data_IF_191705811049
#
_entry.id   IF_191705811049
#
_cell.length_a   1.000
_cell.length_b   1.000
_cell.length_c   1.000
_cell.angle_alpha   90.00
_cell.angle_beta   90.00
_cell.angle_gamma   90.00
#
_symmetry.space_group_name_H-M   'P 1'
#
loop_
_entity.id
_entity.type
_entity.pdbx_description
1 polymer ?
#
# COMPACT_ATOMS: atom_id res chain seq x y z
N UNK A 1 -32.06 34.57 8.58
CA UNK A 1 -33.37 33.79 9.38
C UNK A 1 -34.55 34.77 9.37
N UNK A 2 -35.56 34.93 8.61
CA UNK A 2 -36.68 35.59 8.90
C UNK A 2 -37.26 35.55 9.98
N UNK A 3 -37.29 36.71 11.03
CA UNK A 3 -38.14 37.06 12.04
C UNK A 3 -39.20 37.12 12.28
N UNK A 4 -39.95 36.50 13.31
CA UNK A 4 -41.39 37.02 13.85
C UNK A 4 -42.10 37.97 13.07
N UNK A 5 -41.69 39.50 13.51
CA UNK A 5 -42.24 40.58 12.93
C UNK A 5 -42.56 40.38 11.52
N UNK A 6 -41.36 40.33 10.49
CA UNK A 6 -41.20 40.06 8.92
C UNK A 6 -42.24 39.22 9.19
N UNK A 7 -42.80 38.20 9.83
CA UNK A 7 -43.97 37.39 8.91
C UNK A 7 -44.73 37.88 9.24
N UNK A 8 -45.14 38.46 10.54
CA UNK A 8 -46.18 39.46 10.77
C UNK A 8 -46.61 40.12 9.74
N UNK A 9 -45.56 41.18 9.38
CA UNK A 9 -45.59 41.83 8.51
C UNK A 9 -46.28 41.31 6.87
N UNK A 10 -45.40 40.31 6.59
CA UNK A 10 -46.13 39.56 5.51
C UNK A 10 -47.50 38.91 5.60
N UNK A 11 -48.13 38.53 6.26
CA UNK A 11 -49.15 37.80 6.83
C UNK A 11 -50.08 38.81 6.83
N UNK A 12 -49.45 40.10 7.20
CA UNK A 12 -50.68 41.43 7.11
C UNK A 12 -50.66 42.10 5.93
N UNK A 13 -50.18 41.71 5.22
CA UNK A 13 -49.85 42.87 3.94
C UNK A 13 -50.72 41.35 3.24
N UNK A 14 -50.54 40.35 3.04
CA UNK A 14 -51.63 39.57 2.59
C UNK A 14 -53.04 39.39 2.86
N UNK A 15 -53.76 40.45 3.68
CA UNK A 15 -54.87 40.75 3.99
C UNK A 15 -55.22 39.51 5.14
N UNK A 16 -54.47 38.99 5.59
CA UNK A 16 -54.61 37.76 6.84
C UNK A 16 -55.28 38.20 7.81
N UNK A 17 -56.05 38.07 8.69
CA UNK A 17 -57.00 38.40 9.95
C UNK A 17 -56.27 37.33 10.74
N UNK A 18 -56.13 37.80 11.96
CA UNK A 18 -55.45 38.15 13.21
C UNK A 18 -55.71 36.01 13.39
N UNK A 19 -56.47 34.97 13.46
CA UNK A 19 -56.44 33.43 13.36
C UNK A 19 -55.65 33.21 12.39
N UNK A 20 -56.19 33.90 10.94
CA UNK A 20 -55.08 33.09 10.07
C UNK A 20 -53.56 33.93 10.40
N UNK A 21 -53.30 34.62 10.43
CA UNK A 21 -52.41 35.51 10.80
C UNK A 21 -51.30 34.82 11.68
N UNK A 22 -51.38 34.26 13.20
CA UNK A 22 -51.14 33.17 13.69
C UNK A 22 -51.21 32.22 13.28
N UNK A 23 -51.56 31.46 12.35
CA UNK A 23 -51.71 30.02 12.03
C UNK A 23 -50.35 30.24 10.97
N UNK A 24 -50.50 31.19 10.13
CA UNK A 24 -49.33 31.34 9.21
C UNK A 24 -47.78 31.55 9.71
N UNK A 25 -47.54 32.09 10.40
CA UNK A 25 -46.49 32.50 11.32
C UNK A 25 -46.24 31.10 12.07
N UNK A 26 -46.84 30.22 12.55
CA UNK A 26 -46.47 29.09 13.20
C UNK A 26 -46.26 28.02 11.91
N UNK A 27 -46.97 28.35 10.82
CA UNK A 27 -46.31 27.25 9.44
C UNK A 27 -45.57 27.75 9.01
N UNK A 28 -44.92 28.44 9.54
CA UNK A 28 -43.73 29.30 8.49
C UNK A 28 -42.53 29.33 9.88
N UNK A 29 -42.34 29.62 10.99
CA UNK A 29 -41.44 29.01 11.59
C UNK A 29 -41.36 27.31 11.69
N UNK A 30 -42.24 26.49 11.70
CA UNK A 30 -41.92 24.88 11.41
C UNK A 30 -41.56 24.78 10.44
N UNK A 31 -42.11 25.53 8.95
CA UNK A 31 -41.30 25.12 7.66
C UNK A 31 -39.72 25.26 8.15
N UNK A 32 -39.69 26.46 8.69
CA UNK A 32 -37.85 26.92 9.08
C UNK A 32 -37.21 26.14 9.49
N UNK A 33 -37.93 25.53 10.71
CA UNK A 33 -37.23 24.48 11.56
C UNK A 33 -36.79 23.19 10.92
N UNK A 34 -38.05 22.87 10.09
CA UNK A 34 -37.78 21.46 9.33
C UNK A 34 -36.76 21.74 8.22
N UNK A 35 -36.68 22.76 7.63
CA UNK A 35 -35.41 23.72 6.40
C UNK A 35 -33.93 23.33 7.29
N UNK A 36 -33.82 23.75 8.22
CA UNK A 36 -32.93 23.80 9.01
C UNK A 36 -32.24 22.56 9.58
N UNK A 37 -33.70 21.86 10.03
CA UNK A 37 -32.88 20.32 10.32
C UNK A 37 -32.95 19.56 9.38
N UNK A 38 -33.69 19.49 8.33
CA UNK A 38 -33.25 18.86 6.54
C UNK A 38 -31.27 19.55 6.18
N UNK A 39 -30.97 20.45 6.02
CA UNK A 39 -29.87 20.69 5.83
C UNK A 39 -28.67 20.38 7.02
N UNK A 40 -28.94 20.46 8.27
CA UNK A 40 -27.95 19.67 9.31
C UNK A 40 -27.86 18.01 8.47
N UNK A 41 -28.85 17.43 8.62
CA UNK A 41 -28.85 15.86 7.97
C UNK A 41 -28.06 15.85 6.81
N UNK A 42 -28.60 16.23 5.48
CA UNK A 42 -27.83 16.64 4.01
C UNK A 42 -26.48 16.48 4.47
N UNK A 43 -25.97 17.74 5.26
CA UNK A 43 -24.72 17.95 5.34
C UNK A 43 -23.55 16.57 6.03
N UNK A 44 -24.47 16.20 7.51
CA UNK A 44 -23.78 14.93 7.86
C UNK A 44 -23.78 14.11 7.23
N UNK A 45 -24.90 13.81 5.82
CA UNK A 45 -24.60 12.40 5.55
C UNK A 45 -24.01 12.21 4.24
N UNK A 46 -23.41 13.64 3.80
CA UNK A 46 -22.41 14.51 3.14
C UNK A 46 -21.03 13.86 3.17
N UNK A 47 -21.08 14.45 4.87
CA UNK A 47 -19.97 14.33 5.23
C UNK A 47 -19.41 12.92 5.84
N UNK A 48 -20.21 12.14 6.36
CA UNK A 48 -19.84 10.57 5.84
C UNK A 48 -19.58 10.12 5.06
N UNK A 49 -20.14 10.22 3.67
CA UNK A 49 -19.95 9.33 2.67
C UNK A 49 -18.34 9.86 1.97
N UNK A 50 -18.22 11.10 2.41
CA UNK A 50 -16.68 11.78 2.05
C UNK A 50 -15.83 11.24 2.87
N UNK A 51 -16.08 10.54 4.11
CA UNK A 51 -15.33 10.09 5.05
C UNK A 51 -15.03 8.59 4.36
N UNK A 52 -16.18 7.71 4.70
CA UNK A 52 -16.58 6.88 4.16
C UNK A 52 -15.50 6.51 2.85
N UNK A 53 -15.50 7.03 1.36
CA UNK A 53 -14.73 7.40 0.56
C UNK A 53 -13.29 7.55 0.81
N UNK A 54 -12.90 8.24 1.25
CA UNK A 54 -11.57 8.25 2.26
C UNK A 54 -10.91 7.05 2.65
N UNK A 55 -11.28 6.54 3.06
CA UNK A 55 -10.71 5.48 4.22
C UNK A 55 -11.05 4.45 2.98
N UNK A 56 -12.19 4.18 2.29
CA UNK A 56 -11.76 3.18 0.95
C UNK A 56 -10.74 3.43 0.04
N UNK A 57 -10.30 4.65 -0.29
CA UNK A 57 -9.06 5.16 -0.66
C UNK A 57 -7.77 5.03 -0.10
N UNK A 58 -7.79 5.01 1.14
CA UNK A 58 -6.82 5.00 2.03
C UNK A 58 -6.01 3.68 2.29
N UNK A 59 -7.17 2.65 1.92
CA UNK A 59 -7.02 1.03 2.42
C UNK A 59 -6.76 0.25 0.77
N UNK A 60 -7.56 1.13 0.13
CA UNK A 60 -6.95 0.63 -1.46
C UNK A 60 -5.40 1.13 -1.50
N UNK A 61 -4.89 2.33 -1.59
CA UNK A 61 -3.09 2.89 -1.28
C UNK A 61 -2.70 1.90 -0.34
N UNK A 62 -2.69 1.36 0.88
CA UNK A 62 -2.26 0.39 1.53
C UNK A 62 -1.67 -0.52 0.90
N UNK A 63 -2.85 -0.98 0.37
CA UNK A 63 -2.89 -2.69 0.18
C UNK A 63 -1.96 -2.80 -1.09
N UNK A 64 -2.28 -1.43 -2.38
CA UNK A 64 -1.44 -1.51 -3.01
C UNK A 64 0.26 -0.99 -2.94
N UNK A 65 0.40 -0.44 -2.23
CA UNK A 65 1.88 -0.28 -1.41
C UNK A 65 2.34 -1.59 -1.25
N UNK A 66 1.72 -2.56 -0.14
CA UNK A 66 2.21 -3.30 0.58
C UNK A 66 2.18 -4.68 -1.01
N UNK A 67 1.32 -4.62 -1.56
CA UNK A 67 1.54 -5.37 -2.74
C UNK A 67 2.96 -5.06 -3.64
N UNK A 68 2.83 -3.93 -3.99
CA UNK A 68 4.01 -3.39 -4.83
C UNK A 68 5.56 -3.67 -4.22
N UNK A 69 5.78 -3.47 -2.82
CA UNK A 69 6.57 -3.69 -1.91
C UNK A 69 7.28 -5.49 -1.72
N UNK A 70 5.86 -6.23 -1.64
CA UNK A 70 5.84 -7.83 -1.52
C UNK A 70 6.69 -8.60 -2.74
N UNK A 71 6.17 -8.15 -4.33
CA UNK A 71 6.70 -8.18 -5.62
C UNK A 71 7.93 -7.79 -5.88
N UNK A 72 8.60 -6.53 -4.94
CA UNK A 72 9.86 -5.89 -5.25
C UNK A 72 10.99 -7.02 -4.51
N UNK A 73 10.72 -7.16 -3.40
CA UNK A 73 11.69 -8.57 -2.75
C UNK A 73 11.74 -9.50 -2.93
N UNK A 74 10.67 -10.02 -3.44
CA UNK A 74 10.57 -11.50 -3.67
C UNK A 74 11.79 -11.84 -4.94
N UNK A 75 11.63 -11.12 -6.35
CA UNK A 75 12.82 -11.50 -7.59
C UNK A 75 13.83 -10.80 -6.99
N UNK A 76 14.42 -10.11 -5.85
CA UNK A 76 15.47 -9.63 -5.93
C UNK A 76 16.47 -10.83 -4.87
N UNK A 77 15.04 -11.38 -3.79
CA UNK A 77 15.65 -12.69 -3.24
C UNK A 77 16.05 -13.39 -3.53
N UNK A 78 15.72 -14.04 -4.39
CA UNK A 78 15.28 -15.29 -5.72
C UNK A 78 16.75 -14.72 -6.13
N UNK A 79 16.84 -14.25 -6.81
CA UNK A 79 18.06 -13.69 -7.80
C UNK A 79 19.49 -13.51 -7.68
N UNK A 80 19.17 -13.00 -6.01
CA UNK A 80 20.81 -13.07 -5.17
C UNK A 80 20.90 -14.45 -4.66
N UNK A 81 19.97 -15.53 -4.05
CA UNK A 81 19.85 -16.78 -3.91
C UNK A 81 21.00 -17.82 -5.23
N UNK A 82 20.19 -17.10 -6.03
CA UNK A 82 20.36 -18.02 -7.24
C UNK A 82 22.06 -17.60 -7.85
N UNK A 83 22.14 -16.67 -7.42
CA UNK A 83 23.70 -15.87 -8.03
C UNK A 83 24.75 -16.48 -6.90
N UNK A 84 24.65 -16.40 -5.70
CA UNK A 84 25.39 -16.86 -4.57
C UNK A 84 25.43 -18.70 -5.29
N UNK A 85 24.47 -19.75 -5.29
CA UNK A 85 24.34 -20.52 -5.72
C UNK A 85 25.36 -21.18 -7.03
N UNK A 86 25.37 -19.99 -7.95
CA UNK A 86 26.40 -20.60 -9.18
C UNK A 86 27.71 -19.95 -8.66
N UNK A 87 27.67 -19.36 -7.61
CA UNK A 87 29.56 -18.96 -7.60
C UNK A 87 30.09 -20.17 -6.65
N UNK A 88 28.81 -20.08 -5.42
CA UNK A 88 29.22 -21.82 -4.73
C UNK A 88 30.25 -22.68 -5.29
N UNK A 89 29.34 -23.30 -6.25
CA UNK A 89 29.72 -24.53 -7.90
C UNK A 89 30.58 -24.15 -8.59
N UNK A 90 31.19 -22.75 -8.50
CA UNK A 90 32.02 -22.36 -9.48
C UNK A 90 33.34 -22.50 -8.65
N UNK A 91 33.04 -21.94 -7.54
CA UNK A 91 34.37 -22.11 -6.23
C UNK A 91 34.54 -23.87 -6.05
N UNK A 92 33.84 -24.79 -5.91
CA UNK A 92 34.04 -26.18 -5.64
C UNK A 92 34.70 -26.62 -7.01
N UNK A 93 33.83 -26.13 -7.80
CA UNK A 93 34.71 -26.51 -9.22
C UNK A 93 36.25 -26.02 -9.92
N UNK A 94 36.45 -25.27 -8.85
CA UNK A 94 38.08 -24.30 -8.86
C UNK A 94 38.33 -25.46 -7.99
N UNK A 95 38.08 -25.32 -6.82
CA UNK A 95 38.95 -26.37 -5.84
C UNK A 95 39.27 -28.00 -6.41
N UNK A 96 38.37 -28.71 -6.76
CA UNK A 96 38.30 -29.91 -7.45
C UNK A 96 39.65 -29.81 -8.47
N UNK A 97 39.10 -28.86 -9.57
CA UNK A 97 40.52 -29.15 -10.40
C UNK A 97 42.16 -28.46 -9.67
N UNK A 98 41.95 -27.66 -8.92
CA UNK A 98 43.14 -27.60 -7.96
C UNK A 98 43.93 -28.97 -7.28
N UNK A 99 42.61 -29.66 -6.62
CA UNK A 99 42.41 -30.69 -6.41
C UNK A 99 43.47 -31.61 -6.83
N UNK A 100 42.90 -31.69 -8.66
CA UNK A 100 43.27 -32.87 -9.50
C UNK A 100 45.19 -32.51 -10.06
N UNK A 101 45.20 -31.07 -10.29
CA UNK A 101 46.37 -30.90 -10.59
C UNK A 101 47.48 -31.36 -9.79
N UNK A 102 47.48 -31.10 -8.14
CA UNK A 102 47.88 -31.42 -7.73
C UNK A 102 48.33 -32.70 -6.92
N UNK A 103 46.98 -33.43 -7.63
CA UNK A 103 47.86 -34.95 -7.32
C UNK A 103 48.39 -35.59 -8.78
N UNK A 104 47.90 -34.76 -9.86
CA UNK A 104 48.57 -35.09 -11.14
C UNK A 104 50.34 -34.61 -11.05
N UNK A 105 50.70 -33.58 -10.38
CA UNK A 105 51.82 -32.73 -10.09
C UNK A 105 52.53 -33.91 -9.20
N UNK A 106 52.06 -34.58 -7.86
CA UNK A 106 52.58 -35.44 -7.39
C UNK A 106 52.92 -36.36 -7.90
N UNK A 107 52.26 -36.92 -8.69
CA UNK A 107 52.50 -38.36 -9.46
C UNK A 107 53.44 -38.30 -10.25
N UNK A 108 53.72 -37.14 -11.17
CA UNK A 108 54.59 -37.23 -11.91
C UNK A 108 55.76 -36.76 -11.50
N UNK A 109 55.60 -36.08 -10.30
CA UNK A 109 57.35 -35.99 -9.41
C UNK A 109 57.77 -37.37 -9.30
N UNK A 110 56.76 -38.66 -8.05
CA UNK A 110 57.30 -39.71 -8.02
C UNK A 110 57.65 -40.37 -8.57
N UNK A 111 57.22 -40.33 -10.10
CA UNK A 111 57.30 -41.16 -11.28
C UNK A 111 58.60 -41.16 -11.99
N UNK A 112 59.07 -39.53 -12.05
CA UNK A 112 60.59 -39.17 -12.21
C UNK A 112 62.05 -39.07 -11.03
N UNK A 113 61.00 -39.37 -9.62
CA UNK A 113 62.01 -39.64 -8.62
C UNK A 113 62.57 -41.21 -8.90
N UNK A 114 61.42 -42.14 -9.15
CA UNK A 114 61.65 -43.54 -9.27
C UNK A 114 62.58 -43.68 -10.52
N UNK A 115 62.43 -42.74 -11.60
CA UNK A 115 62.99 -42.90 -13.05
C UNK A 115 64.76 -42.51 -12.94
N UNK A 116 64.93 -41.35 -11.95
CA UNK A 116 66.05 -40.93 -11.57
C UNK A 116 66.96 -42.24 -10.97
N UNK A 117 66.33 -43.00 -10.05
CA UNK A 117 67.04 -43.88 -8.85
C UNK A 117 67.31 -44.62 -9.88
N UNK A 118 66.19 -45.32 -10.80
CA UNK A 118 66.72 -46.36 -11.65
C UNK A 118 67.92 -45.87 -12.94
N UNK A 119 68.00 -44.71 -13.19
CA UNK A 119 69.23 -44.46 -14.19
C UNK A 119 70.56 -44.23 -12.98
N UNK A 120 70.70 -44.11 -11.66
CA UNK A 120 71.41 -44.47 -11.65
C UNK A 120 72.42 -45.47 -11.05
N UNK A 121 71.79 -46.91 -10.79
CA UNK A 121 72.24 -48.02 -11.16
C UNK A 121 72.65 -48.55 -11.88
N UNK A 122 72.31 -48.43 -13.31
CA UNK A 122 73.30 -48.65 -14.40
C UNK A 122 74.14 -47.94 -14.62
#
# INVERSE_FOLDING_TARGET
MTTITELLEMGAKMGLKDEELKQYVRDEQSRMRDEREKDTTERQVREEREFKLQMEKNTVIAFEKNSNINLKWKPEKNASEHQREIEELEADQQFHTLQQKKTQKSSMESTHEISLKMATII
#
